data_IF_288544331026
#
_entry.id   IF_288544331026
#
_cell.length_a   1.000
_cell.length_b   1.000
_cell.length_c   1.000
_cell.angle_alpha   90.00
_cell.angle_beta   90.00
_cell.angle_gamma   90.00
#
_symmetry.space_group_name_H-M   'P 1'
#
loop_
_entity.id
_entity.type
_entity.pdbx_description
1 polymer ?
#
# COMPACT_ATOMS: atom_id res chain seq x y z
N UNK A 1 -12.87 -12.49 7.20
CA UNK A 1 -11.85 -13.50 6.26
C UNK A 1 -10.83 -11.95 5.84
N UNK A 2 -9.96 -12.99 5.15
CA UNK A 2 -8.97 -12.02 4.39
C UNK A 2 -9.19 -11.93 3.04
N UNK A 3 -9.39 -11.08 2.08
CA UNK A 3 -9.21 -11.20 0.57
C UNK A 3 -8.06 -11.82 0.11
N UNK A 4 -8.41 -12.25 -1.24
CA UNK A 4 -7.32 -12.64 -1.97
C UNK A 4 -7.17 -11.94 -3.01
N UNK A 5 -5.66 -11.71 -3.20
CA UNK A 5 -5.59 -10.58 -4.67
C UNK A 5 -4.13 -11.63 -5.29
N UNK A 6 -4.36 -11.52 -6.39
CA UNK A 6 -2.95 -12.25 -7.13
C UNK A 6 -2.23 -11.61 -8.35
N UNK A 7 -1.26 -11.64 -8.64
CA UNK A 7 -1.08 -10.94 -9.40
C UNK A 7 -1.03 -11.58 -10.93
N UNK A 8 -0.98 -11.40 -12.25
CA UNK A 8 -1.23 -11.98 -13.58
C UNK A 8 -0.06 -11.00 -14.46
N UNK A 9 0.58 -12.19 -14.82
CA UNK A 9 1.87 -11.95 -15.92
C UNK A 9 1.47 -12.33 -17.59
N UNK A 10 0.19 -12.71 -17.46
CA UNK A 10 -0.26 -13.12 -18.91
C UNK A 10 -1.80 -12.95 -18.91
N UNK A 11 -2.69 -13.03 -20.10
CA UNK A 11 -4.30 -13.29 -20.27
C UNK A 11 -4.22 -14.26 -19.54
N UNK A 12 -3.64 -16.02 -19.73
CA UNK A 12 -4.05 -17.30 -19.17
C UNK A 12 -4.38 -17.25 -18.22
N UNK A 13 -3.26 -16.39 -17.14
CA UNK A 13 -3.03 -15.94 -15.38
C UNK A 13 -4.35 -15.08 -15.12
N UNK A 14 -4.87 -13.61 -16.05
CA UNK A 14 -5.89 -13.42 -15.43
C UNK A 14 -7.74 -13.97 -16.00
N UNK A 15 -7.57 -15.13 -16.73
CA UNK A 15 -8.47 -16.20 -17.73
C UNK A 15 -8.61 -17.04 -16.39
N UNK A 16 -8.12 -17.16 -15.98
CA UNK A 16 -8.16 -18.18 -14.54
C UNK A 16 -8.51 -17.81 -13.02
N UNK A 17 -8.31 -16.35 -12.71
CA UNK A 17 -8.59 -15.45 -12.07
C UNK A 17 -10.22 -15.45 -11.95
N UNK A 18 -10.15 -14.82 -13.12
CA UNK A 18 -11.80 -14.40 -13.77
C UNK A 18 -12.64 -15.66 -13.32
N UNK A 19 -12.04 -17.06 -13.94
CA UNK A 19 -13.22 -18.12 -14.03
C UNK A 19 -13.62 -18.98 -12.07
N UNK A 20 -12.12 -18.13 -11.68
CA UNK A 20 -12.35 -18.35 -10.19
C UNK A 20 -13.13 -17.73 -9.50
N UNK A 21 -13.63 -16.67 -10.09
CA UNK A 21 -14.90 -15.55 -9.29
C UNK A 21 -13.86 -14.04 -8.42
N UNK A 22 -12.73 -14.51 -8.78
CA UNK A 22 -12.24 -13.21 -8.49
C UNK A 22 -12.39 -11.53 -8.85
N UNK A 23 -12.54 -10.69 -8.02
CA UNK A 23 -12.83 -9.22 -8.42
C UNK A 23 -11.89 -8.45 -8.70
N UNK A 24 -10.58 -8.45 -7.98
CA UNK A 24 -9.45 -7.83 -7.91
C UNK A 24 -8.59 -8.27 -8.66
N UNK A 25 -7.81 -8.02 -9.16
CA UNK A 25 -6.45 -8.33 -9.67
C UNK A 25 -4.96 -7.31 -9.20
N UNK A 26 -3.97 -7.82 -9.83
CA UNK A 26 -2.57 -6.85 -9.78
C UNK A 26 -2.00 -6.72 -10.88
N UNK A 27 -1.41 -5.61 -11.50
CA UNK A 27 -0.65 -6.09 -12.48
C UNK A 27 0.67 -5.68 -11.76
N UNK A 28 1.80 -6.51 -12.26
CA UNK A 28 3.29 -5.80 -11.65
C UNK A 28 3.83 -4.93 -12.35
N UNK A 29 4.89 -4.34 -12.09
CA UNK A 29 5.44 -2.93 -12.84
C UNK A 29 6.20 -3.46 -13.70
N UNK A 30 6.31 -4.50 -14.51
CA UNK A 30 7.22 -4.93 -15.61
C UNK A 30 5.79 -5.16 -16.50
N UNK A 31 4.54 -5.53 -16.37
CA UNK A 31 3.78 -6.12 -17.12
C UNK A 31 2.42 -4.53 -17.07
N UNK A 32 2.65 -3.19 -16.18
CA UNK A 32 2.10 -2.46 -16.66
C UNK A 32 2.22 -1.61 -18.03
N UNK A 33 3.27 -2.13 -18.93
CA UNK A 33 3.14 -1.70 -20.10
C UNK A 33 2.60 -2.68 -21.02
N UNK A 34 1.93 -3.43 -20.97
CA UNK A 34 1.14 -4.25 -21.68
C UNK A 34 -0.59 -4.29 -22.27
N UNK A 35 -0.23 -3.61 -23.30
CA UNK A 35 -1.47 -2.82 -23.36
C UNK A 35 -2.54 -4.14 -23.47
N UNK A 36 -2.38 -5.05 -23.96
CA UNK A 36 -3.07 -6.20 -24.17
C UNK A 36 -3.94 -6.95 -22.81
N UNK A 37 -2.94 -7.06 -21.96
CA UNK A 37 -3.09 -7.45 -20.53
C UNK A 37 -3.75 -6.76 -19.66
N UNK A 38 -3.44 -5.22 -20.13
CA UNK A 38 -4.39 -3.97 -19.19
C UNK A 38 -6.00 -4.51 -19.82
N UNK A 39 -6.25 -3.64 -21.00
CA UNK A 39 -7.12 -3.91 -21.89
C UNK A 39 -8.93 -5.17 -21.03
N UNK A 40 -7.42 -6.66 -21.13
CA UNK A 40 -8.56 -7.52 -20.77
C UNK A 40 -8.51 -7.54 -19.45
N UNK A 41 -7.56 -7.11 -18.48
CA UNK A 41 -8.36 -6.93 -17.31
C UNK A 41 -9.19 -5.65 -16.62
N UNK A 42 -9.59 -4.83 -17.74
CA UNK A 42 -10.27 -3.38 -17.45
C UNK A 42 -11.70 -4.29 -17.68
N UNK A 43 -11.66 -4.89 -18.36
CA UNK A 43 -13.10 -6.22 -19.12
C UNK A 43 -13.14 -6.99 -18.05
N UNK A 44 -12.95 -7.69 -16.86
CA UNK A 44 -13.03 -9.03 -16.35
C UNK A 44 -13.06 -8.51 -15.09
N UNK A 45 -12.45 -7.98 -14.02
CA UNK A 45 -11.56 -7.46 -12.79
C UNK A 45 -12.77 -5.85 -12.65
N UNK A 46 -13.20 -5.90 -11.11
CA UNK A 46 -14.15 -4.55 -11.16
C UNK A 46 -12.94 -3.17 -10.37
N UNK A 47 -11.66 -3.85 -9.87
CA UNK A 47 -10.63 -3.39 -9.74
C UNK A 47 -9.38 -4.06 -9.80
N UNK A 48 -8.44 -2.76 -10.58
CA UNK A 48 -6.87 -3.45 -10.49
C UNK A 48 -5.70 -2.97 -9.58
N UNK A 49 -5.06 -3.41 -8.87
CA UNK A 49 -3.71 -2.93 -8.37
C UNK A 49 -2.71 -2.59 -9.58
N UNK A 50 -2.35 -1.17 -10.06
CA UNK A 50 -1.35 -1.15 -10.86
C UNK A 50 -0.40 -0.87 -10.44
N UNK A 51 1.14 -1.58 -10.32
CA UNK A 51 2.50 -1.12 -10.53
C UNK A 51 3.00 -0.19 -10.89
N UNK A 52 3.89 1.09 -10.45
CA UNK A 52 4.53 1.84 -11.07
C UNK A 52 5.68 1.80 -11.13
N UNK A 53 6.32 0.85 -10.65
CA UNK A 53 7.84 1.00 -10.91
C UNK A 53 8.08 1.03 -12.46
N UNK A 54 9.37 1.58 -12.61
CA UNK A 54 10.12 1.77 -13.85
C UNK A 54 9.42 2.54 -15.05
N UNK A 55 8.31 2.97 -14.47
CA UNK A 55 7.51 3.75 -15.19
C UNK A 55 7.83 5.85 -15.30
N UNK A 56 7.77 6.28 -15.73
CA UNK A 56 7.69 7.91 -15.62
C UNK A 56 6.07 8.65 -15.27
N UNK A 57 5.98 9.64 -14.53
CA UNK A 57 4.55 10.14 -14.61
C UNK A 57 3.42 9.61 -16.16
N UNK A 58 4.10 10.57 -17.13
CA UNK A 58 3.69 10.36 -18.27
C UNK A 58 3.01 8.82 -18.83
N UNK A 59 4.13 7.94 -18.58
CA UNK A 59 3.85 6.67 -19.10
C UNK A 59 2.88 5.96 -18.40
N UNK A 60 2.98 6.01 -16.85
CA UNK A 60 1.58 5.71 -15.91
C UNK A 60 0.08 6.62 -16.48
N UNK A 61 0.35 7.63 -16.69
CA UNK A 61 -1.39 8.06 -17.19
C UNK A 61 -1.24 7.34 -18.74
N UNK A 62 -0.84 7.55 -19.64
CA UNK A 62 -0.56 6.41 -20.95
C UNK A 62 -1.16 5.06 -20.23
N UNK A 63 -0.92 4.26 -19.18
CA UNK A 63 -1.19 3.24 -18.75
C UNK A 63 -2.36 2.86 -18.62
N UNK A 64 -2.99 4.23 -17.55
CA UNK A 64 -3.89 3.95 -17.13
C UNK A 64 -5.59 4.07 -18.23
N UNK A 65 -5.02 4.99 -19.21
CA UNK A 65 -5.93 5.03 -20.23
C UNK A 65 -6.30 3.56 -21.12
N UNK A 66 -5.75 2.78 -20.60
CA UNK A 66 -6.07 1.24 -20.94
C UNK A 66 -7.34 0.08 -19.56
N UNK A 67 -7.39 1.05 -18.74
CA UNK A 67 -8.52 0.82 -17.81
C UNK A 67 -9.38 1.87 -17.34
N UNK A 68 -10.36 2.23 -18.48
CA UNK A 68 -11.09 3.37 -18.16
C UNK A 68 -12.30 2.97 -17.10
N UNK A 69 -12.68 1.81 -17.32
CA UNK A 69 -13.53 1.16 -16.73
C UNK A 69 -13.21 0.39 -14.99
N UNK A 70 -12.03 0.21 -14.77
CA UNK A 70 -11.84 -0.82 -13.26
C UNK A 70 -11.67 0.65 -12.54
N UNK A 71 -12.03 0.15 -11.13
CA UNK A 71 -11.36 0.98 -10.35
C UNK A 71 -9.79 0.75 -9.65
N UNK A 72 -9.22 1.75 -10.41
CA UNK A 72 -7.70 1.50 -10.50
C UNK A 72 -7.18 2.32 -9.12
N UNK A 73 -6.19 1.38 -8.29
CA UNK A 73 -5.48 1.59 -7.64
C UNK A 73 -3.80 1.69 -8.28
N UNK A 74 -3.47 2.69 -7.98
CA UNK A 74 -1.94 2.38 -8.34
C UNK A 74 -1.04 2.32 -7.28
N UNK A 75 -0.16 1.70 -7.59
CA UNK A 75 1.09 1.11 -6.13
C UNK A 75 2.54 1.76 -6.94
N UNK A 76 2.63 2.51 -6.08
CA UNK A 76 4.18 3.61 -6.00
C UNK A 76 5.12 2.32 -5.40
N UNK A 77 6.29 2.40 -6.52
CA UNK A 77 7.28 1.29 -6.16
C UNK A 77 8.05 1.16 -6.80
N UNK A 78 9.51 1.14 -6.27
CA UNK A 78 10.55 1.25 -7.15
C UNK A 78 11.13 0.15 -7.16
N UNK A 79 11.26 -0.06 -8.68
CA UNK A 79 11.52 -1.80 -8.92
C UNK A 79 13.17 -2.24 -8.47
N UNK A 80 13.60 -2.27 -7.01
CA UNK A 80 14.76 -2.23 -6.69
C UNK A 80 14.91 -3.45 -5.66
N UNK A 81 15.70 -4.73 -5.21
CA UNK A 81 15.36 -5.31 -4.45
C UNK A 81 16.34 -6.10 -3.72
N UNK A 82 16.66 -5.49 -2.68
CA UNK A 82 15.89 -4.68 -1.58
C UNK A 82 16.02 -3.74 -2.37
N UNK A 83 15.41 -2.23 -1.78
CA UNK A 83 15.37 -1.05 -2.23
C UNK A 83 16.18 -0.16 -0.83
N UNK A 84 17.22 0.41 -1.45
CA UNK A 84 17.68 1.28 -0.15
C UNK A 84 16.75 2.42 0.27
N UNK A 85 17.11 2.90 1.36
CA UNK A 85 15.58 3.82 2.17
C UNK A 85 15.74 5.14 1.27
N UNK A 86 17.25 5.48 1.17
CA UNK A 86 17.31 7.17 0.17
C UNK A 86 16.49 7.21 -0.92
N UNK A 87 16.52 6.11 -1.60
CA UNK A 87 15.88 5.99 -3.12
C UNK A 87 13.99 6.18 -2.99
N UNK A 88 13.14 5.60 -1.86
CA UNK A 88 12.12 4.91 -1.92
C UNK A 88 11.31 6.13 -2.64
N UNK A 89 11.43 7.66 -2.66
CA UNK A 89 10.90 8.74 -3.15
C UNK A 89 9.52 8.50 -2.99
N UNK A 90 8.82 8.40 -1.64
CA UNK A 90 7.73 8.26 -0.96
C UNK A 90 6.59 9.73 -1.06
N UNK A 91 7.69 11.08 -1.83
CA UNK A 91 6.58 12.23 -1.90
C UNK A 91 5.89 11.70 -3.28
N UNK A 92 6.05 10.64 -3.75
CA UNK A 92 6.06 10.54 -5.88
C UNK A 92 4.11 9.84 -5.20
N UNK A 93 3.98 9.23 -3.81
CA UNK A 93 2.53 8.68 -3.30
C UNK A 93 1.40 9.87 -4.36
N UNK A 94 1.88 10.92 -3.57
CA UNK A 94 0.88 12.03 -3.44
C UNK A 94 0.89 12.89 -4.54
N UNK A 95 2.11 12.73 -5.71
CA UNK A 95 2.13 12.83 -7.48
C UNK A 95 1.40 11.93 -7.97
N UNK A 96 0.86 11.09 -7.69
CA UNK A 96 0.42 9.98 -8.22
C UNK A 96 -1.32 10.16 -7.91
N UNK A 97 -1.62 10.54 -6.87
CA UNK A 97 -2.68 11.52 -6.86
C UNK A 97 -3.54 12.39 -8.01
N UNK A 98 -2.41 13.07 -8.96
CA UNK A 98 -3.46 13.64 -9.54
C UNK A 98 -4.14 12.67 -10.68
N UNK A 99 -3.18 11.73 -11.07
CA UNK A 99 -3.83 10.40 -12.07
C UNK A 99 -5.16 9.94 -11.32
N UNK A 100 -5.09 9.33 -10.09
CA UNK A 100 -6.18 8.42 -8.89
C UNK A 100 -6.87 8.78 -7.75
N UNK A 101 -7.87 8.65 -7.30
CA UNK A 101 -7.44 8.91 -5.78
C UNK A 101 -6.89 7.96 -5.13
N UNK A 102 -6.94 6.72 -5.65
CA UNK A 102 -6.56 5.59 -4.39
C UNK A 102 -4.89 5.34 -5.02
N UNK A 103 -4.06 5.55 -4.03
CA UNK A 103 -2.48 5.65 -4.58
C UNK A 103 -2.00 4.74 -3.43
N UNK A 104 -1.48 3.51 -3.20
CA UNK A 104 -0.82 2.70 -2.51
C UNK A 104 0.23 2.87 -2.33
N UNK A 105 1.21 2.16 -1.44
CA UNK A 105 2.63 1.55 -1.63
C UNK A 105 3.68 0.26 -1.88
N UNK A 106 4.27 -0.51 -3.05
CA UNK A 106 4.51 -1.61 -2.80
C UNK A 106 6.10 -1.39 -1.92
N UNK A 107 6.20 -1.69 -1.03
CA UNK A 107 7.92 -1.33 -0.32
C UNK A 107 8.54 -2.43 -0.44
N UNK A 108 9.67 -2.60 -0.94
CA UNK A 108 10.67 -3.25 -1.45
C UNK A 108 12.33 -2.82 -0.40
N UNK A 109 12.17 -2.05 0.79
CA UNK A 109 13.01 -1.91 2.10
C UNK A 109 12.84 -2.59 2.58
N UNK A 110 13.83 -3.00 3.18
CA UNK A 110 13.78 -3.97 4.46
C UNK A 110 12.91 -3.71 5.87
N UNK A 111 12.85 -4.81 6.23
CA UNK A 111 11.47 -4.45 7.80
C UNK A 111 10.73 -3.79 7.74
N UNK A 112 10.40 -2.70 8.72
CA UNK A 112 8.56 -2.65 8.18
C UNK A 112 9.61 -1.16 8.32
N UNK A 113 10.17 0.10 8.19
CA UNK A 113 10.61 1.18 8.56
C UNK A 113 10.04 2.02 7.73
N UNK A 114 10.70 1.36 6.45
CA UNK A 114 9.61 2.27 4.91
C UNK A 114 8.26 2.37 4.99
N UNK A 115 7.69 1.29 5.29
CA UNK A 115 6.09 1.18 5.16
C UNK A 115 5.56 1.82 6.20
N UNK A 116 6.21 1.72 7.33
CA UNK A 116 5.84 2.99 8.42
C UNK A 116 5.61 4.66 8.16
N UNK A 117 7.26 4.82 7.38
CA UNK A 117 7.27 6.15 7.65
C UNK A 117 5.82 6.56 5.95
N UNK A 118 5.65 5.64 5.30
CA UNK A 118 4.65 6.17 4.10
C UNK A 118 3.42 6.07 4.75
N UNK A 119 3.11 6.26 5.48
CA UNK A 119 1.52 6.30 6.38
C UNK A 119 1.54 7.68 6.35
N UNK A 120 2.86 8.73 6.70
CA UNK A 120 2.54 10.09 6.67
C UNK A 120 2.19 10.68 5.01
N UNK A 121 2.13 9.74 3.98
CA UNK A 121 1.76 10.35 2.73
C UNK A 121 0.20 9.78 2.77
N UNK A 122 -0.25 8.68 3.78
CA UNK A 122 -1.49 8.15 3.14
C UNK A 122 -1.72 7.35 2.74
N UNK A 123 -0.81 6.23 2.36
CA UNK A 123 -1.21 5.59 1.31
C UNK A 123 -2.25 4.01 1.41
N UNK A 124 -3.28 4.09 0.38
CA UNK A 124 -4.60 3.49 0.26
C UNK A 124 -4.32 2.40 0.42
N UNK A 125 -2.94 1.70 0.44
CA UNK A 125 -3.09 0.20 0.73
C UNK A 125 -1.25 0.18 0.88
N UNK A 126 -1.34 -0.93 1.61
CA UNK A 126 0.77 -1.10 1.78
C UNK A 126 1.01 -2.17 1.58
N UNK A 127 1.50 -2.26 0.05
CA UNK A 127 2.54 -3.95 -0.13
C UNK A 127 3.78 -4.35 0.25
N UNK A 128 3.63 -5.63 0.97
CA UNK A 128 4.94 -5.96 1.12
C UNK A 128 5.32 -7.12 1.22
N UNK A 129 6.36 -7.75 0.04
CA UNK A 129 7.09 -9.15 0.75
C UNK A 129 7.23 -9.81 2.05
N UNK A 130 6.44 -11.04 2.15
CA UNK A 130 6.42 -12.05 3.14
C UNK A 130 6.84 -13.08 3.20
N UNK A 131 7.61 -13.89 4.22
CA UNK A 131 7.77 -14.77 4.67
C UNK A 131 8.05 -15.18 5.83
N UNK A 132 7.54 -16.64 5.75
CA UNK A 132 7.75 -17.36 6.93
C UNK A 132 9.25 -17.49 7.58
N UNK A 133 10.09 -17.67 6.50
CA UNK A 133 11.42 -18.27 7.34
C UNK A 133 12.65 -17.37 5.75
N UNK A 134 13.32 -16.14 5.73
CA UNK A 134 14.40 -15.84 5.17
C UNK A 134 15.05 -16.45 4.41
N UNK A 135 15.33 -17.91 4.96
CA UNK A 135 16.43 -18.98 4.67
C UNK A 135 16.15 -20.22 2.93
N UNK A 136 14.36 -19.62 2.97
CA UNK A 136 13.69 -20.34 2.19
C UNK A 136 13.97 -20.00 0.48
N UNK A 137 14.25 -20.73 -0.48
CA UNK A 137 14.83 -20.91 -1.26
C UNK A 137 13.83 -19.95 -2.35
N UNK A 138 14.50 -18.53 -2.72
CA UNK A 138 13.82 -18.08 -3.55
C UNK A 138 14.58 -16.08 -3.91
N UNK A 139 14.38 -15.58 -4.94
CA UNK A 139 14.92 -14.61 -4.85
C UNK A 139 14.80 -13.41 -3.20
N UNK A 140 13.04 -13.57 -3.16
CA UNK A 140 12.70 -12.27 -2.38
C UNK A 140 12.79 -12.84 -0.65
N UNK A 141 12.41 -14.06 -0.59
CA UNK A 141 12.68 -14.36 0.61
C UNK A 141 13.50 -13.83 1.67
N UNK A 142 14.75 -13.69 1.31
CA UNK A 142 15.44 -12.65 2.06
C UNK A 142 15.78 -11.13 2.78
N UNK A 143 14.57 -10.44 1.79
CA UNK A 143 14.81 -9.23 1.91
C UNK A 143 12.85 -9.04 2.79
N UNK A 144 11.92 -10.53 2.56
CA UNK A 144 10.80 -10.10 2.62
C UNK A 144 10.80 -9.98 4.33
N UNK A 145 9.32 -10.03 4.78
CA UNK A 145 8.93 -9.20 6.59
C UNK A 145 8.69 -10.65 6.96
N UNK A 146 8.51 -10.83 8.39
CA UNK A 146 8.57 -12.05 8.87
C UNK A 146 7.35 -11.80 9.75
N UNK A 147 6.84 -12.98 10.26
CA UNK A 147 5.12 -12.94 10.90
C UNK A 147 5.31 -11.83 12.10
N UNK A 148 6.54 -11.84 12.89
CA UNK A 148 6.63 -10.88 13.75
C UNK A 148 6.40 -9.59 13.37
N UNK A 149 7.11 -9.16 12.05
CA UNK A 149 7.59 -7.73 11.52
C UNK A 149 6.25 -7.29 11.09
N UNK A 150 5.33 -8.20 10.23
CA UNK A 150 4.02 -8.21 9.94
C UNK A 150 3.15 -8.12 11.13
N UNK A 151 3.25 -8.20 12.20
CA UNK A 151 2.86 -8.14 13.23
C UNK A 151 2.31 -6.44 13.88
N UNK A 152 4.06 -6.28 13.77
CA UNK A 152 4.57 -4.78 14.44
C UNK A 152 3.97 -3.68 13.70
N UNK A 153 4.45 -4.08 11.96
CA UNK A 153 3.56 -3.25 11.21
C UNK A 153 2.00 -3.01 11.93
N UNK A 154 1.19 -4.43 11.21
CA UNK A 154 -0.11 -4.15 11.75
C UNK A 154 -0.73 -3.29 13.12
N UNK A 155 0.34 -3.48 14.22
CA UNK A 155 -0.36 -3.31 15.39
C UNK A 155 0.28 -1.60 15.32
N UNK A 156 1.46 -0.86 14.69
CA UNK A 156 1.64 0.57 14.57
C UNK A 156 0.24 0.94 13.65
N UNK A 157 -0.05 0.59 12.45
CA UNK A 157 -1.29 0.61 11.71
C UNK A 157 -2.16 1.21 12.48
N UNK A 158 -2.71 0.31 13.32
CA UNK A 158 -4.01 0.33 14.67
C UNK A 158 -3.78 1.41 15.67
N UNK A 159 -2.45 1.73 16.32
CA UNK A 159 -2.40 2.20 17.33
C UNK A 159 -2.08 4.43 16.40
N UNK A 160 -1.90 4.12 15.42
CA UNK A 160 -2.04 5.27 14.77
C UNK A 160 -3.45 5.47 14.23
N UNK A 161 -4.12 4.89 14.29
CA UNK A 161 -5.57 4.90 13.73
C UNK A 161 -6.07 5.74 15.02
N UNK A 162 -6.21 4.94 15.77
CA UNK A 162 -6.72 5.43 17.50
C UNK A 162 -5.78 6.92 17.77
N UNK A 163 -4.75 6.71 17.42
CA UNK A 163 -3.84 8.05 18.36
C UNK A 163 -4.45 9.35 16.82
N UNK A 164 -5.23 9.22 16.10
CA UNK A 164 -5.69 10.09 14.99
C UNK A 164 -7.00 10.41 14.93
N UNK A 165 -8.14 9.96 16.13
CA UNK A 165 -9.56 9.94 16.34
C UNK A 165 -9.46 10.84 16.82
N UNK A 166 -10.28 12.36 16.36
CA UNK A 166 -10.59 13.84 16.96
C UNK A 166 -11.51 13.32 17.76
N UNK A 167 -11.24 13.98 19.17
CA UNK A 167 -11.88 14.10 20.22
C UNK A 167 -12.94 15.28 20.29
N UNK A 168 -12.35 16.28 18.90
CA UNK A 168 -12.98 17.61 19.48
C UNK A 168 -12.34 18.78 20.03
N UNK A 169 -12.70 20.27 20.14
CA UNK A 169 -11.67 20.82 20.84
C UNK A 169 -11.92 21.17 22.64
N UNK A 170 -12.67 20.22 22.66
CA UNK A 170 -12.86 19.92 24.39
C UNK A 170 -11.52 19.41 25.36
N UNK A 171 -11.90 19.64 26.06
CA UNK A 171 -11.39 18.78 27.84
C UNK A 171 -11.89 16.84 27.39
N UNK A 172 -10.59 16.05 27.67
CA UNK A 172 -11.34 14.84 27.40
C UNK A 172 -11.68 14.37 28.92
N UNK A 173 -12.71 13.23 29.26
CA UNK A 173 -13.29 13.27 30.86
C UNK A 173 -12.49 12.23 31.08
N UNK A 174 -11.58 11.77 30.59
CA UNK A 174 -9.66 11.31 31.34
C UNK A 174 -8.94 12.55 31.90
N UNK A 175 -9.02 13.87 31.20
CA UNK A 175 -8.51 14.66 32.18
C UNK A 175 -9.56 15.03 33.63
N UNK A 176 -10.45 14.71 33.73
CA UNK A 176 -11.18 15.04 34.64
C UNK A 176 -10.88 14.89 36.24
N UNK A 177 -10.21 14.56 36.70
CA UNK A 177 -9.15 14.36 37.94
C UNK A 177 -7.93 15.29 37.70
N UNK A 178 -7.54 15.19 37.01
CA UNK A 178 -6.39 16.24 36.95
C UNK A 178 -6.80 17.40 36.47
N UNK A 179 -7.99 18.05 36.49
CA UNK A 179 -8.07 19.11 36.24
C UNK A 179 -9.15 19.28 37.22
N UNK A 180 -9.97 19.06 38.21
CA UNK A 180 -9.89 19.21 39.26
C UNK A 180 -9.34 19.46 40.40
N UNK A 181 -7.97 18.51 40.73
CA UNK A 181 -7.08 18.61 41.43
C UNK A 181 -6.00 19.29 41.11
N UNK A 182 -5.77 19.48 39.87
CA UNK A 182 -4.15 19.88 39.43
C UNK A 182 -4.62 21.37 39.18
N UNK A 183 -5.84 22.00 38.72
CA UNK A 183 -6.16 23.54 38.65
C UNK A 183 -5.72 23.99 39.75
N UNK A 184 -4.64 25.38 39.30
CA UNK A 184 -4.47 26.68 40.45
C UNK A 184 -3.90 25.72 41.81
N UNK A 185 -3.27 24.72 41.35
CA UNK A 185 -2.73 24.17 42.76
C UNK A 185 -1.78 24.63 43.07
N UNK A 186 -1.26 25.80 42.61
CA UNK A 186 0.31 26.73 42.84
C UNK A 186 -0.22 27.91 43.26
N UNK A 187 -1.48 28.28 42.73
CA UNK A 187 -1.94 30.17 42.89
C UNK A 187 -2.04 30.36 44.22
N UNK A 188 -0.92 30.35 45.38
CA UNK A 188 -0.93 30.48 46.40
C UNK A 188 -0.36 32.05 46.87
#
# INVERSE_FOLDING_TARGET
GIEFLSSVFSIQDAELLSDLGVTSVKIASFESRNPTLLTYCDSHFDRVYLSTGTSSVDEIEEHINYLPTSDVVLLHCISSYPLESKNANLPRIVMLRDLTEKVGYSDHTFGVEGAKISLEYEPYVIEKHFTTDQSLPGRDNKFAILPHELKELSDYIKMREEMNISHGGGYLECEQEARDIMTGRFDG
#
